data_IF_894020981101
#
_entry.id   IF_894020981101
#
_cell.length_a   1.000
_cell.length_b   1.000
_cell.length_c   1.000
_cell.angle_alpha   90.00
_cell.angle_beta   90.00
_cell.angle_gamma   90.00
#
_symmetry.space_group_name_H-M   'P 1'
#
loop_
_entity.id
_entity.type
_entity.pdbx_description
1 polymer ?
#
# COMPACT_ATOMS: atom_id res chain seq x y z
N UNK A 1 -11.61 33.21 2.49
CA UNK A 1 -10.29 32.28 2.33
C UNK A 1 -10.82 31.27 1.53
N UNK A 2 -9.44 30.37 1.66
CA UNK A 2 -9.39 29.30 0.76
C UNK A 2 -10.60 27.94 0.57
N UNK A 3 -10.92 27.35 0.04
CA UNK A 3 -12.28 26.11 0.41
C UNK A 3 -11.44 25.08 1.27
N UNK A 4 -12.05 25.19 2.33
CA UNK A 4 -11.89 23.96 3.29
C UNK A 4 -12.72 22.71 3.50
N UNK A 5 -12.36 21.37 3.78
CA UNK A 5 -13.37 20.46 3.65
C UNK A 5 -12.75 19.78 4.39
N UNK A 6 -13.97 19.74 5.62
CA UNK A 6 -13.13 18.36 6.41
C UNK A 6 -14.71 17.33 6.69
N UNK A 7 -14.15 16.01 5.90
CA UNK A 7 -15.03 14.73 6.50
C UNK A 7 -14.66 13.99 7.45
N UNK A 8 -15.79 13.38 8.44
CA UNK A 8 -15.66 12.87 9.48
C UNK A 8 -16.52 11.25 9.31
N UNK A 9 -15.96 10.35 9.51
CA UNK A 9 -16.57 9.05 9.48
C UNK A 9 -16.72 8.07 10.67
N UNK A 10 -17.43 8.16 10.99
CA UNK A 10 -17.58 6.71 11.88
C UNK A 10 -18.32 5.47 11.92
N UNK A 11 -17.61 4.17 11.68
CA UNK A 11 -17.84 3.26 11.61
C UNK A 11 -18.01 2.05 13.17
N UNK A 12 -18.49 1.00 12.62
CA UNK A 12 -18.23 -0.63 13.24
C UNK A 12 -17.35 -1.23 12.91
N UNK A 13 -16.75 -1.84 13.91
CA UNK A 13 -15.89 -2.98 12.93
C UNK A 13 -16.29 -4.32 13.24
N UNK A 14 -16.71 -5.08 12.07
CA UNK A 14 -17.31 -6.31 11.98
C UNK A 14 -16.39 -7.81 12.61
N UNK A 15 -14.87 -7.41 12.49
CA UNK A 15 -14.04 -8.18 13.06
C UNK A 15 -12.63 -7.04 13.92
N UNK A 16 -11.74 -8.16 14.30
CA UNK A 16 -10.50 -6.74 14.53
C UNK A 16 -10.28 -5.98 13.48
N UNK A 17 -9.93 -4.82 14.39
CA UNK A 17 -9.48 -3.56 14.05
C UNK A 17 -7.85 -3.93 13.48
N UNK A 18 -7.40 -3.94 12.56
CA UNK A 18 -6.30 -3.69 12.03
C UNK A 18 -5.45 -2.54 12.05
N UNK A 19 -4.11 -2.50 13.40
CA UNK A 19 -3.61 -1.25 13.51
C UNK A 19 -2.32 -1.43 12.50
N UNK A 20 -1.42 0.40 12.62
CA UNK A 20 -0.28 0.40 12.10
C UNK A 20 0.56 -0.30 12.96
N UNK A 21 0.65 -0.66 14.25
CA UNK A 21 1.30 -0.63 15.58
C UNK A 21 1.42 -2.74 15.70
N UNK A 22 0.90 -3.69 14.64
CA UNK A 22 0.96 -4.60 15.51
C UNK A 22 1.84 -5.23 14.59
N UNK A 23 2.62 -5.05 13.83
CA UNK A 23 3.35 -5.92 12.91
C UNK A 23 4.34 -6.68 13.67
N UNK A 24 4.85 -7.83 13.67
CA UNK A 24 5.80 -8.30 14.52
C UNK A 24 7.15 -9.13 13.45
N UNK A 25 8.63 -9.32 13.99
CA UNK A 25 9.59 -9.66 13.43
C UNK A 25 9.49 -10.87 12.74
N UNK A 26 9.90 -10.76 11.44
CA UNK A 26 8.97 -12.76 10.76
C UNK A 26 7.88 -12.00 9.55
N UNK A 27 6.79 -11.38 10.66
CA UNK A 27 5.96 -11.38 9.07
C UNK A 27 6.08 -11.10 7.89
N UNK A 28 5.42 -11.38 6.89
CA UNK A 28 5.41 -11.28 5.16
C UNK A 28 5.01 -9.77 5.11
N UNK A 29 5.70 -9.15 4.74
CA UNK A 29 4.85 -7.80 4.21
C UNK A 29 4.46 -8.34 2.53
N UNK A 30 2.97 -7.91 2.30
CA UNK A 30 2.37 -7.93 1.52
C UNK A 30 1.73 -6.59 1.04
N UNK A 31 1.01 -6.51 -0.17
CA UNK A 31 0.51 -5.76 -1.07
C UNK A 31 -0.87 -5.92 -2.04
N UNK A 32 -1.72 -4.93 -1.61
CA UNK A 32 -3.19 -5.62 -2.84
C UNK A 32 -3.03 -6.09 -3.66
N UNK A 33 -2.36 -4.83 -4.19
CA UNK A 33 -2.31 -4.83 -5.91
C UNK A 33 -0.90 -3.84 -6.18
N UNK A 34 -1.41 -4.09 -7.69
CA UNK A 34 -0.21 -3.03 -8.21
C UNK A 34 -0.27 -1.08 -7.97
N UNK A 35 1.12 -0.46 -7.77
CA UNK A 35 1.85 0.64 -7.36
C UNK A 35 1.41 1.65 -8.84
N UNK A 36 1.12 2.77 -8.74
CA UNK A 36 1.30 3.85 -9.66
C UNK A 36 0.08 3.95 -11.05
N UNK A 37 -1.14 3.28 -10.08
CA UNK A 37 -2.25 3.93 -10.90
C UNK A 37 -2.51 5.13 -10.70
N UNK A 38 -2.62 5.96 -9.59
CA UNK A 38 -2.56 7.38 -8.99
C UNK A 38 -1.82 8.08 -9.83
N UNK A 39 -0.26 7.77 -9.88
CA UNK A 39 0.48 8.90 -10.94
C UNK A 39 0.03 8.88 -12.27
N UNK A 40 0.09 7.02 -13.00
CA UNK A 40 -0.51 7.28 -14.61
C UNK A 40 -1.61 8.50 -14.30
N UNK A 41 -2.68 7.87 -13.73
CA UNK A 41 -3.97 8.72 -13.65
C UNK A 41 -4.06 10.22 -13.51
N UNK A 42 -2.71 10.81 -12.53
CA UNK A 42 -2.54 12.09 -12.44
C UNK A 42 -2.13 12.48 -13.81
N UNK A 43 -0.72 12.00 -14.10
CA UNK A 43 0.12 12.68 -15.45
C UNK A 43 -0.82 12.51 -16.99
N UNK A 44 -1.57 11.42 -17.04
CA UNK A 44 -2.74 11.55 -17.87
C UNK A 44 -3.77 12.55 -18.40
N UNK A 45 -4.38 12.87 -17.04
CA UNK A 45 -5.34 14.16 -16.55
C UNK A 45 -4.81 15.23 -17.02
N UNK A 46 -2.93 15.43 -16.47
CA UNK A 46 -2.41 16.66 -16.60
C UNK A 46 -2.47 16.97 -18.30
N UNK A 47 -2.52 16.02 -19.35
CA UNK A 47 -2.32 15.80 -20.11
C UNK A 47 -3.58 16.40 -20.90
N UNK A 48 -4.78 15.68 -21.10
CA UNK A 48 -5.91 16.06 -21.73
C UNK A 48 -7.06 16.14 -21.08
N UNK A 49 -6.96 16.85 -19.34
CA UNK A 49 -7.99 17.58 -19.23
C UNK A 49 -9.41 16.35 -18.89
N UNK A 50 -9.08 15.26 -19.35
CA UNK A 50 -10.03 14.56 -20.03
C UNK A 50 -10.34 12.86 -19.17
N UNK A 51 -11.67 12.54 -18.63
CA UNK A 51 -11.70 11.85 -17.36
C UNK A 51 -12.20 10.29 -18.59
N UNK A 52 -11.07 9.30 -18.22
CA UNK A 52 -10.89 8.58 -19.50
C UNK A 52 -10.59 6.99 -18.11
N UNK A 53 -10.49 6.00 -19.01
CA UNK A 53 -9.84 4.79 -18.02
C UNK A 53 -8.77 4.62 -17.64
N UNK A 54 -7.67 5.14 -17.96
CA UNK A 54 -6.44 5.53 -17.33
C UNK A 54 -6.61 6.68 -16.25
N UNK A 55 -7.29 7.80 -16.35
CA UNK A 55 -7.74 9.14 -14.99
C UNK A 55 -8.50 8.51 -14.13
N UNK A 56 -9.34 7.57 -14.19
CA UNK A 56 -10.41 6.77 -13.06
C UNK A 56 -9.49 6.42 -12.66
N UNK A 57 -8.55 6.13 -11.82
CA UNK A 57 -8.14 5.44 -10.53
C UNK A 57 -7.60 6.88 -10.06
N UNK A 58 -7.47 8.06 -10.85
CA UNK A 58 -6.83 9.32 -10.34
C UNK A 58 -8.16 9.64 -9.29
N UNK A 59 -9.12 10.53 -10.05
CA UNK A 59 -9.88 10.89 -10.17
C UNK A 59 -11.69 10.19 -9.01
N UNK A 60 -11.40 9.05 -9.08
CA UNK A 60 -12.02 8.21 -8.82
C UNK A 60 -11.62 6.71 -7.87
N UNK A 61 -10.44 6.82 -6.77
CA UNK A 61 -9.98 5.36 -6.36
C UNK A 61 -10.78 5.14 -5.35
N UNK A 62 -10.66 3.42 -5.65
CA UNK A 62 -11.23 2.60 -5.31
C UNK A 62 -11.04 2.21 -3.77
N UNK A 63 -11.87 2.03 -2.68
CA UNK A 63 -11.44 1.79 -1.07
C UNK A 63 -11.28 0.12 -1.31
N UNK A 64 -10.61 -0.59 -0.66
CA UNK A 64 -9.94 -1.77 -0.56
C UNK A 64 -10.68 -2.16 1.00
N UNK A 65 -11.96 -2.23 1.07
CA UNK A 65 -13.05 -2.26 1.75
C UNK A 65 -13.22 -3.75 2.10
N UNK A 66 -13.44 -4.51 1.02
CA UNK A 66 -13.44 -6.00 0.93
C UNK A 66 -12.43 -6.70 0.76
N UNK A 67 -11.46 -6.08 0.51
CA UNK A 67 -10.14 -6.43 0.35
C UNK A 67 -9.53 -6.81 2.09
N UNK A 68 -9.91 -5.54 2.70
CA UNK A 68 -9.86 -5.12 4.56
C UNK A 68 -10.22 -6.61 5.20
N UNK A 69 -11.76 -6.25 4.67
CA UNK A 69 -12.42 -7.46 5.37
C UNK A 69 -12.12 -8.87 5.31
N UNK A 70 -11.38 -9.54 4.53
CA UNK A 70 -11.17 -10.78 3.83
C UNK A 70 -9.43 -10.82 4.73
N UNK A 71 -9.02 -9.83 4.98
CA UNK A 71 -7.46 -9.71 5.62
C UNK A 71 -7.67 -9.54 7.51
N UNK A 72 -8.91 -8.93 7.87
CA UNK A 72 -9.00 -8.55 8.80
C UNK A 72 -8.54 -9.16 10.12
N UNK A 73 -8.79 -10.32 10.09
CA UNK A 73 -8.99 -12.37 11.14
C UNK A 73 -7.17 -12.43 11.00
N UNK A 74 -6.37 -12.41 9.74
CA UNK A 74 -5.64 -13.00 9.67
C UNK A 74 -4.02 -11.85 9.47
N UNK A 75 -4.10 -10.61 8.95
CA UNK A 75 -3.24 -9.42 9.20
C UNK A 75 -2.59 -9.13 10.53
N UNK A 76 -1.45 -8.90 10.81
CA UNK A 76 -0.59 -8.54 11.85
C UNK A 76 -1.43 -7.08 11.78
N UNK A 77 -0.59 -6.15 10.90
CA UNK A 77 -1.03 -4.76 11.01
C UNK A 77 -1.35 -4.67 9.53
N UNK A 78 -2.00 -3.11 8.70
CA UNK A 78 -2.45 -2.97 7.51
C UNK A 78 -2.45 -1.30 7.59
N UNK A 79 -1.85 -0.59 6.60
CA UNK A 79 -2.10 0.96 6.34
C UNK A 79 -2.26 0.34 4.31
N UNK A 80 -3.16 2.22 4.02
CA UNK A 80 -3.37 2.22 2.54
C UNK A 80 -1.98 2.67 2.35
N UNK A 81 -1.96 3.01 0.50
CA UNK A 81 -0.83 4.05 0.29
C UNK A 81 -1.27 5.05 -0.66
N UNK A 82 -1.13 5.77 0.53
CA UNK A 82 -1.65 7.26 -0.08
C UNK A 82 -0.57 8.34 -0.21
N UNK A 83 0.56 7.66 0.45
CA UNK A 83 1.72 8.97 0.33
C UNK A 83 2.77 8.18 -0.70
N UNK A 84 2.39 7.12 -0.74
CA UNK A 84 4.26 6.37 -1.04
C UNK A 84 4.64 5.08 -0.12
N UNK A 85 5.06 4.47 -0.94
CA UNK A 85 5.38 2.59 -0.56
C UNK A 85 6.18 3.11 0.58
N UNK A 86 7.46 3.87 0.73
CA UNK A 86 8.21 4.02 1.22
C UNK A 86 7.85 4.77 2.75
N UNK A 87 7.27 5.87 2.31
CA UNK A 87 6.20 6.43 3.61
C UNK A 87 5.72 6.01 5.00
N UNK A 88 4.36 5.51 3.71
CA UNK A 88 3.51 4.53 4.27
C UNK A 88 4.24 2.88 4.96
N UNK A 89 5.04 2.39 4.53
CA UNK A 89 5.89 1.49 5.19
C UNK A 89 6.08 2.03 6.42
N UNK A 90 7.50 3.20 6.47
CA UNK A 90 7.76 3.81 7.54
C UNK A 90 6.73 4.03 8.58
N UNK A 91 5.57 4.44 8.51
CA UNK A 91 4.39 4.37 9.30
C UNK A 91 4.07 3.07 10.47
N UNK A 92 4.59 1.81 9.67
CA UNK A 92 4.08 0.70 9.68
C UNK A 92 5.36 0.55 10.85
N UNK A 93 7.04 0.45 10.47
CA UNK A 93 8.14 0.14 10.81
C UNK A 93 7.66 1.15 12.38
N UNK A 94 7.83 2.73 12.39
CA UNK A 94 7.69 3.67 13.72
C UNK A 94 6.52 2.82 14.60
N UNK A 95 5.23 2.58 14.35
CA UNK A 95 4.52 2.34 15.15
C UNK A 95 4.49 0.99 16.33
N UNK A 96 5.29 -0.10 15.11
CA UNK A 96 5.58 -1.31 15.14
C UNK A 96 7.03 -1.86 16.59
N UNK A 97 7.46 -0.74 16.19
CA UNK A 97 8.76 -0.75 16.75
C UNK A 97 9.48 -2.00 15.85
N UNK A 98 9.26 -2.36 14.66
CA UNK A 98 9.68 -3.57 13.78
C UNK A 98 10.21 -2.85 12.45
N UNK A 99 11.67 -3.09 12.27
CA UNK A 99 12.24 -2.74 10.87
C UNK A 99 11.79 -3.71 9.91
N UNK A 100 11.98 -3.25 8.33
CA UNK A 100 11.62 -3.83 7.30
C UNK A 100 12.60 -4.46 6.62
N UNK A 101 12.70 -5.25 5.50
CA UNK A 101 13.75 -5.84 4.59
C UNK A 101 12.62 -5.67 3.18
N UNK A 102 12.62 -4.66 2.23
CA UNK A 102 11.52 -4.75 1.22
C UNK A 102 12.34 -4.71 0.18
N UNK A 103 11.92 -5.48 -0.56
CA UNK A 103 12.78 -5.87 -2.12
C UNK A 103 11.40 -5.33 -2.95
N UNK A 104 12.61 -4.02 -3.58
CA UNK A 104 11.79 -3.23 -4.64
C UNK A 104 11.55 -3.98 -6.19
N UNK A 105 12.32 -4.73 -6.53
CA UNK A 105 11.44 -6.07 -7.36
C UNK A 105 10.49 -6.84 -7.58
N UNK A 106 9.96 -7.12 -6.52
CA UNK A 106 8.78 -7.71 -5.95
C UNK A 106 7.31 -7.16 -5.65
N UNK A 107 7.57 -5.60 -5.79
CA UNK A 107 6.25 -4.35 -5.83
C UNK A 107 5.90 -4.88 -7.25
N UNK A 108 4.71 -5.03 -7.51
CA UNK A 108 3.99 -4.98 -8.87
C UNK A 108 4.08 -3.44 -9.17
N UNK A 109 3.67 -3.02 -10.57
CA UNK A 109 3.93 -1.84 -10.62
C UNK A 109 3.19 -1.92 -12.19
N UNK A 110 2.17 -0.69 -12.03
CA UNK A 110 1.17 -1.17 -13.34
C UNK A 110 2.35 -0.55 -14.44
N UNK A 111 2.83 0.34 -14.64
CA UNK A 111 3.99 0.74 -15.83
C UNK A 111 5.33 0.61 -15.42
N UNK A 112 6.22 -0.10 -15.77
CA UNK A 112 7.47 0.16 -15.26
C UNK A 112 8.51 0.70 -16.07
N UNK A 113 7.62 1.75 -17.15
CA UNK A 113 8.22 2.97 -17.77
C UNK A 113 8.62 3.98 -16.77
N UNK A 114 7.57 3.93 -15.78
CA UNK A 114 8.17 4.62 -14.77
C UNK A 114 8.19 4.34 -13.37
N UNK A 115 8.86 3.30 -13.01
CA UNK A 115 8.62 2.21 -12.02
C UNK A 115 8.73 3.31 -10.97
N UNK A 116 9.95 4.37 -11.28
CA UNK A 116 10.64 5.03 -9.81
C UNK A 116 8.96 5.93 -9.27
N UNK A 117 8.93 6.50 -10.41
CA UNK A 117 7.38 7.64 -10.01
C UNK A 117 6.15 6.91 -9.14
N UNK A 118 6.19 5.35 -9.62
CA UNK A 118 5.13 4.48 -9.49
C UNK A 118 5.14 4.04 -7.63
N UNK A 119 6.59 4.14 -7.43
CA UNK A 119 7.23 3.57 -6.30
C UNK A 119 7.31 4.98 -5.50
N UNK A 120 7.58 6.37 -5.62
CA UNK A 120 7.61 7.27 -5.22
C UNK A 120 6.00 8.28 -4.43
N UNK A 121 5.17 8.12 -5.77
CA UNK A 121 4.05 8.69 -5.53
C UNK A 121 2.38 8.06 -5.01
N UNK A 122 1.78 8.51 -4.17
CA UNK A 122 0.60 7.89 -3.50
C UNK A 122 -0.57 8.25 -4.57
N UNK A 123 -1.58 7.95 -3.79
CA UNK A 123 -2.98 8.24 -4.42
C UNK A 123 -3.66 6.60 -4.61
N UNK A 124 -2.57 5.68 -4.59
CA UNK A 124 -3.06 4.57 -5.26
C UNK A 124 -3.91 3.51 -4.78
N UNK A 125 -4.02 3.77 -2.86
CA UNK A 125 -4.92 3.40 -1.84
C UNK A 125 -5.10 1.76 -2.24
N UNK A 126 -4.14 0.87 -2.48
CA UNK A 126 -3.82 -0.03 -1.96
C UNK A 126 -3.50 -0.32 -0.52
N UNK A 127 -4.06 -1.78 -0.06
CA UNK A 127 -2.94 -2.21 1.14
C UNK A 127 -2.51 -2.44 1.34
N UNK A 128 -1.22 -1.93 2.02
CA UNK A 128 0.13 -2.79 2.70
C UNK A 128 -0.06 -2.81 4.17
N UNK A 129 0.30 -4.72 4.27
CA UNK A 129 -0.34 -5.45 5.59
C UNK A 129 1.29 -6.40 5.63
N UNK A 130 1.06 -6.96 7.01
CA UNK A 130 1.70 -7.93 7.39
C UNK A 130 0.96 -9.02 7.80
N UNK A 131 1.41 -10.16 7.35
CA UNK A 131 1.57 -11.39 8.05
C UNK A 131 2.22 -12.45 8.33
N UNK A 132 1.69 -12.85 9.71
CA UNK A 132 2.21 -14.23 10.38
C UNK A 132 2.75 -15.27 9.46
N UNK A 133 3.81 -15.92 8.71
CA UNK A 133 4.51 -16.53 7.79
C UNK A 133 3.31 -17.96 8.04
N UNK A 134 2.84 -18.32 8.93
CA UNK A 134 2.11 -19.77 9.47
C UNK A 134 0.63 -19.84 8.59
N UNK A 135 0.40 -18.26 8.32
CA UNK A 135 -1.09 -18.15 7.82
C UNK A 135 -0.54 -17.11 6.32
N UNK A 136 0.23 -16.97 6.05
CA UNK A 136 0.04 -16.78 4.36
C UNK A 136 -0.47 -17.65 3.33
N UNK A 137 -0.25 -19.15 3.55
CA UNK A 137 -0.74 -19.85 2.37
C UNK A 137 -2.59 -19.57 2.65
N UNK A 138 -3.09 -19.85 3.70
CA UNK A 138 -4.18 -19.81 3.78
C UNK A 138 -4.77 -18.53 3.92
N UNK A 139 -3.94 -17.45 3.14
CA UNK A 139 -4.62 -16.03 3.26
C UNK A 139 -4.60 -16.31 1.43
N UNK A 140 -3.17 -16.56 1.18
CA UNK A 140 -3.42 -16.47 -0.28
C UNK A 140 -4.37 -17.29 -1.10
N UNK A 141 -4.93 -18.27 -0.36
CA UNK A 141 -5.95 -19.19 -1.14
C UNK A 141 -6.82 -18.83 -0.53
N UNK A 142 -7.61 -18.36 0.27
CA UNK A 142 -8.68 -17.63 0.63
C UNK A 142 -9.16 -16.56 -0.54
N UNK A 143 -7.98 -15.79 -0.88
CA UNK A 143 -7.52 -14.36 -1.70
C UNK A 143 -7.86 -14.50 -3.20
N UNK A 144 -7.43 -15.80 -3.31
CA UNK A 144 -7.11 -16.29 -4.99
C UNK A 144 -8.68 -16.77 -5.47
N UNK A 145 -9.24 -17.60 -4.00
CA UNK A 145 -10.89 -18.02 -4.77
C UNK A 145 -12.37 -17.17 -4.92
N UNK A 146 -11.46 -15.30 -4.61
CA UNK A 146 -11.99 -14.41 -4.94
C UNK A 146 -11.48 -13.60 -5.79
N UNK A 147 -10.46 -13.92 -6.36
CA UNK A 147 -10.27 -13.39 -7.73
C UNK A 147 -9.25 -12.62 -7.04
N UNK A 148 -8.77 -12.29 -5.98
CA UNK A 148 -7.72 -11.11 -5.35
C UNK A 148 -6.28 -12.08 -5.19
N UNK A 149 -5.18 -11.15 -5.20
CA UNK A 149 -3.69 -11.40 -5.34
C UNK A 149 -3.31 -10.96 -4.13
N UNK A 150 -2.17 -11.65 -3.29
CA UNK A 150 -1.28 -11.35 -2.43
C UNK A 150 -0.29 -11.19 -2.87
N UNK A 151 0.04 -10.22 -3.01
CA UNK A 151 2.33 -9.82 -3.38
C UNK A 151 2.90 -9.65 -2.17
N UNK A 152 3.60 -10.77 -1.85
CA UNK A 152 4.65 -10.74 -0.94
C UNK A 152 5.69 -9.88 -1.65
N UNK A 153 6.35 -8.93 -0.82
CA UNK A 153 7.14 -7.83 -1.20
C UNK A 153 8.26 -7.62 -0.07
N UNK A 154 8.49 -8.33 0.71
CA UNK A 154 9.16 -8.12 2.23
C UNK A 154 9.20 -8.73 3.22
N UNK A 155 10.01 -8.60 4.10
CA UNK A 155 9.82 -9.36 5.48
C UNK A 155 9.98 -8.28 6.75
N UNK A 156 9.25 -8.21 7.28
CA UNK A 156 9.34 -6.75 9.17
C UNK A 156 11.23 -8.29 9.78
N UNK A 157 11.58 -6.98 9.70
CA UNK A 157 13.13 -7.67 10.57
C UNK A 157 13.97 -6.45 10.77
N UNK A 158 14.69 -6.82 11.86
CA UNK A 158 15.48 -5.75 12.50
C UNK A 158 14.84 -4.53 12.94
N UNK A 159 15.02 -3.29 12.84
CA UNK A 159 15.08 -1.84 13.61
C UNK A 159 14.71 -0.75 12.35
N UNK A 160 15.65 -1.11 11.29
CA UNK A 160 15.15 -0.31 10.26
C UNK A 160 14.97 -0.84 9.23
N UNK A 161 14.69 0.63 7.78
CA UNK A 161 13.99 0.01 6.39
C UNK A 161 14.92 -0.95 5.57
N UNK A 162 15.62 -1.40 5.06
CA UNK A 162 16.47 -1.77 4.04
C UNK A 162 15.94 -2.00 3.06
N UNK A 163 16.27 -1.47 1.86
CA UNK A 163 15.73 -1.91 0.28
C UNK A 163 16.44 -2.68 -0.07
N UNK A 164 16.16 -3.68 -0.82
CA UNK A 164 16.97 -4.24 -2.03
C UNK A 164 16.24 -4.25 -2.99
N UNK A 165 17.69 -4.63 -3.97
CA UNK A 165 17.08 -4.21 -5.47
C UNK A 165 17.27 -2.97 -5.88
N UNK A 166 17.20 -1.82 -4.73
CA UNK A 166 16.85 -0.39 -5.14
C UNK A 166 18.23 -0.21 -6.01
N UNK A 167 17.96 -0.05 -7.72
CA UNK A 167 18.55 0.46 -8.65
C UNK A 167 18.69 2.35 -8.91
N UNK A 168 18.53 2.60 -7.74
CA UNK A 168 18.31 4.25 -7.51
C UNK A 168 17.59 4.75 -6.19
N UNK A 169 18.45 6.19 -5.94
CA UNK A 169 17.40 6.54 -4.99
C UNK A 169 15.79 6.70 -4.76
N UNK A 170 15.18 5.91 -4.00
CA UNK A 170 13.64 6.63 -4.00
C UNK A 170 13.45 7.67 -2.81
N UNK A 171 12.88 8.91 -3.09
CA UNK A 171 12.51 10.07 -2.48
C UNK A 171 10.94 9.67 -2.05
N UNK A 172 10.83 10.39 -0.65
CA UNK A 172 9.39 9.91 -0.31
C UNK A 172 8.93 11.62 -0.79
N UNK A 173 7.23 11.15 -1.32
CA UNK A 173 6.32 12.18 -1.69
C UNK A 173 6.12 13.48 -0.53
N UNK A 174 6.35 14.64 -0.62
CA UNK A 174 5.37 15.50 0.67
C UNK A 174 5.04 16.19 -0.19
N UNK A 175 3.95 16.57 0.72
CA UNK A 175 2.24 17.07 -0.12
C UNK A 175 2.76 18.67 0.76
N UNK A 176 3.86 18.93 1.05
CA UNK A 176 3.90 20.40 1.05
C UNK A 176 5.03 21.34 1.09
N UNK A 177 5.61 20.84 -0.42
CA UNK A 177 6.80 21.03 -0.57
C UNK A 177 6.97 21.21 -2.44
#
# INVERSE_FOLDING_TARGET
GPLQISVTVLGKPEKKILLRSNAQPGDILCLSGALGSGYIGLKEYKRNGEQNIKTKPYLFPSAQIDYGRMIASIASSAIDISDGIIQDLSHIIKSSGVGCNLDLDKVPIVDKQYAKRCLEFGDDYQLLFTVPPKKLLALQVKLNSCKKKCHTIGIMDGKKLTLTNNKGSIKNWDHFK
#
